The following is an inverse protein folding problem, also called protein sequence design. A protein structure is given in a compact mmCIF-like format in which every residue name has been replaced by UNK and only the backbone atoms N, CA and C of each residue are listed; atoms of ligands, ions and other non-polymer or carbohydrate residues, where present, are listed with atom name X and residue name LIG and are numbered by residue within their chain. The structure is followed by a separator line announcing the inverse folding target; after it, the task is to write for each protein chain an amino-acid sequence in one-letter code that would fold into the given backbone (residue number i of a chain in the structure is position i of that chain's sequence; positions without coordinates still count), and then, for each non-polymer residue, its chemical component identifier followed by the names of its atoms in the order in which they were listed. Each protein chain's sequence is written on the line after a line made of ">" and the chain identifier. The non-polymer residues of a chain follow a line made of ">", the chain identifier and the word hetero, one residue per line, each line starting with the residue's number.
data_IF_200093135595
#
_entry.id   IF_200093135595
#
_cell.length_a   1.000
_cell.length_b   1.000
_cell.length_c   1.000
_cell.angle_alpha   90.00
_cell.angle_beta   90.00
_cell.angle_gamma   90.00
#
_symmetry.space_group_name_H-M   'P 1'
#
loop_
_entity.id
_entity.type
_entity.pdbx_description
1 polymer ?
#
# COMPACT_ATOMS: atom_id res chain seq x y z
N UNK A 1 -3.72 -1.78 44.33
CA UNK A 1 -3.68 -2.77 42.41
C UNK A 1 -2.55 -2.40 42.13
N UNK A 2 -1.54 -4.05 41.97
CA UNK A 2 -0.51 -4.28 41.38
C UNK A 2 -0.95 -3.95 39.63
N UNK A 3 0.10 -2.79 39.34
CA UNK A 3 -0.21 -2.53 37.84
C UNK A 3 0.88 -3.55 37.46
N UNK A 4 0.75 -4.70 36.49
CA UNK A 4 1.71 -5.29 35.74
C UNK A 4 1.57 -4.56 34.08
N UNK A 5 2.68 -4.20 33.76
CA UNK A 5 3.47 -3.95 32.38
C UNK A 5 3.42 -5.05 31.54
N UNK A 6 2.49 -5.44 30.50
CA UNK A 6 3.26 -6.23 29.56
C UNK A 6 3.32 -5.28 28.04
N UNK A 7 4.77 -5.84 27.56
CA UNK A 7 5.37 -5.61 26.43
C UNK A 7 4.87 -6.26 24.88
N UNK A 8 4.14 -5.46 24.52
CA UNK A 8 3.74 -6.48 22.79
C UNK A 8 4.89 -5.67 21.83
N UNK A 9 5.37 -6.86 21.40
CA UNK A 9 6.13 -6.23 20.38
C UNK A 9 5.90 -6.70 18.61
N UNK A 10 5.45 -5.12 17.91
CA UNK A 10 5.28 -5.32 16.42
C UNK A 10 6.28 -5.22 15.41
N UNK A 11 6.37 -6.48 14.28
CA UNK A 11 6.87 -5.76 12.79
C UNK A 11 5.67 -5.42 11.82
N UNK A 12 5.82 -4.15 12.26
CA UNK A 12 4.71 -3.36 11.08
C UNK A 12 3.52 -3.90 12.14
N UNK A 13 2.94 -4.47 11.04
CA UNK A 13 0.95 -4.99 11.52
C UNK A 13 0.89 -6.06 12.47
N UNK A 14 2.25 -6.91 12.30
CA UNK A 14 2.47 -8.44 12.64
C UNK A 14 2.41 -7.87 14.26
N UNK A 15 1.83 -9.19 15.14
CA UNK A 15 2.15 -9.43 16.55
C UNK A 15 3.63 -10.16 16.62
N UNK A 16 4.67 -9.96 16.69
CA UNK A 16 5.52 -10.76 16.91
C UNK A 16 5.79 -11.54 18.09
N UNK A 17 5.16 -10.78 19.22
CA UNK A 17 5.80 -11.16 20.80
C UNK A 17 4.96 -10.29 21.48
N UNK A 18 3.91 -10.86 22.95
CA UNK A 18 3.54 -10.78 23.73
C UNK A 18 3.62 -11.24 24.94
N UNK A 19 4.73 -10.11 25.77
CA UNK A 19 4.82 -10.85 26.92
C UNK A 19 6.20 -12.05 26.63
N UNK A 20 6.17 -13.22 27.39
CA UNK A 20 6.62 -14.47 26.58
C UNK A 20 6.29 -15.22 25.57
N UNK A 21 5.21 -14.75 25.10
CA UNK A 21 4.59 -15.55 24.24
C UNK A 21 5.13 -15.27 22.46
N UNK A 22 5.46 -15.64 21.70
CA UNK A 22 5.88 -15.30 20.26
C UNK A 22 5.10 -16.10 19.19
N UNK A 23 4.77 -15.09 18.45
CA UNK A 23 3.98 -15.10 17.22
C UNK A 23 4.80 -15.64 16.14
N UNK A 24 4.34 -16.41 15.03
CA UNK A 24 4.82 -16.62 13.35
C UNK A 24 3.64 -16.50 12.60
N UNK A 25 3.94 -15.51 12.09
CA UNK A 25 2.62 -14.94 11.21
C UNK A 25 3.28 -15.49 9.46
N UNK A 26 2.26 -15.54 8.57
CA UNK A 26 2.16 -15.39 7.44
C UNK A 26 2.97 -14.70 6.32
N UNK A 27 3.77 -14.80 5.80
CA UNK A 27 4.58 -13.81 5.49
C UNK A 27 4.15 -12.95 4.08
N UNK A 28 2.88 -13.56 3.35
CA UNK A 28 2.48 -13.01 2.27
C UNK A 28 0.76 -12.22 2.62
N UNK A 29 0.59 -12.49 3.94
CA UNK A 29 -0.66 -11.58 4.27
C UNK A 29 -0.51 -10.53 4.59
N UNK A 30 -0.28 -9.25 4.09
CA UNK A 30 -0.79 -8.10 4.48
C UNK A 30 -1.58 -7.83 6.29
N UNK A 31 -0.47 -7.50 7.11
CA UNK A 31 -1.40 -6.98 8.42
C UNK A 31 -1.38 -8.11 9.34
N UNK A 32 -0.42 -9.30 8.99
CA UNK A 32 0.03 -10.53 9.87
C UNK A 32 -0.93 -11.21 10.87
N UNK A 33 -1.29 -12.25 9.71
CA UNK A 33 -1.60 -13.61 10.75
C UNK A 33 -1.06 -14.53 10.87
N UNK A 34 -1.25 -15.02 12.34
CA UNK A 34 -0.50 -15.88 13.14
C UNK A 34 -0.64 -17.06 12.83
N UNK A 35 0.24 -17.89 12.14
CA UNK A 35 0.12 -19.20 12.28
C UNK A 35 0.83 -20.32 12.57
N UNK A 36 1.28 -19.95 13.75
CA UNK A 36 2.24 -20.41 14.98
C UNK A 36 1.74 -19.66 16.17
N UNK A 37 1.40 -20.24 16.96
CA UNK A 37 2.15 -19.27 18.51
C UNK A 37 2.92 -20.70 19.23
N UNK A 38 3.86 -19.68 20.12
CA UNK A 38 4.79 -20.44 21.36
C UNK A 38 4.15 -19.57 22.55
N UNK A 39 3.19 -20.39 23.68
CA UNK A 39 2.75 -19.75 24.60
C UNK A 39 3.49 -20.84 25.62
N UNK A 40 3.13 -20.21 27.31
CA UNK A 40 3.02 -21.25 28.33
C UNK A 40 2.32 -22.38 28.27
N UNK A 41 1.35 -22.59 27.60
CA UNK A 41 0.80 -23.76 27.49
C UNK A 41 1.12 -24.71 26.09
N UNK A 42 2.01 -23.94 25.71
CA UNK A 42 3.06 -24.83 24.34
C UNK A 42 2.75 -24.36 23.17
N UNK A 43 2.81 -24.81 22.43
CA UNK A 43 2.95 -24.66 20.60
C UNK A 43 1.53 -25.08 19.82
N UNK A 44 1.21 -24.11 19.59
CA UNK A 44 -0.16 -24.19 18.54
C UNK A 44 -0.09 -23.47 17.09
N UNK A 45 -0.61 -24.75 16.40
CA UNK A 45 -0.86 -24.07 14.99
C UNK A 45 -2.49 -23.04 14.37
N UNK A 46 -2.06 -22.27 14.12
CA UNK A 46 -3.89 -21.67 13.79
C UNK A 46 -4.30 -22.01 12.35
N UNK A 47 -5.41 -22.01 11.80
CA UNK A 47 -6.45 -22.00 10.85
C UNK A 47 -7.29 -20.66 10.82
N UNK A 48 -6.87 -20.44 9.78
CA UNK A 48 -7.79 -19.16 9.52
C UNK A 48 -8.57 -18.82 8.18
N UNK A 49 -9.85 -18.05 8.38
CA UNK A 49 -10.80 -17.70 7.34
C UNK A 49 -9.63 -16.44 6.29
N UNK A 50 -10.48 -16.40 5.13
CA UNK A 50 -9.74 -15.55 4.10
C UNK A 50 -9.30 -14.09 4.63
N UNK A 51 -10.34 -13.68 5.55
CA UNK A 51 -9.89 -12.27 6.54
C UNK A 51 -8.62 -12.52 6.89
N UNK A 52 -8.26 -13.16 7.92
CA UNK A 52 -7.25 -14.23 8.51
C UNK A 52 -7.77 -14.15 9.92
N UNK A 53 -8.88 -13.98 10.09
CA UNK A 53 -10.07 -14.67 11.09
C UNK A 53 -9.30 -16.20 12.12
N UNK A 54 -8.75 -16.21 12.94
CA UNK A 54 -8.46 -17.78 13.69
C UNK A 54 -10.18 -18.04 13.54
N UNK A 55 -10.29 -19.50 13.10
CA UNK A 55 -11.30 -20.40 13.27
C UNK A 55 -11.17 -21.54 14.47
N UNK A 56 -9.91 -22.21 14.27
CA UNK A 56 -9.59 -22.72 15.37
C UNK A 56 -7.78 -23.12 15.35
N UNK A 57 -7.31 -23.94 16.43
CA UNK A 57 -6.06 -23.96 16.18
C UNK A 57 -5.67 -25.70 17.23
N UNK A 58 -4.76 -26.33 16.81
CA UNK A 58 -4.29 -27.28 17.24
C UNK A 58 -2.80 -27.06 17.76
N UNK A 59 -2.44 -28.60 18.41
CA UNK A 59 -1.11 -28.68 19.03
C UNK A 59 -0.34 -29.13 17.91
N UNK A 60 0.76 -29.48 18.81
CA UNK A 60 1.72 -29.92 17.72
C UNK A 60 1.53 -31.76 17.41
N UNK A 61 0.49 -33.03 17.87
CA UNK A 61 -0.12 -33.64 17.56
C UNK A 61 -1.36 -33.66 16.22
N UNK A 62 -2.07 -32.36 15.93
CA UNK A 62 -3.18 -32.60 15.54
C UNK A 62 -3.93 -32.03 16.02
N UNK A 63 -4.47 -32.33 17.22
CA UNK A 63 -5.46 -32.69 18.32
C UNK A 63 -6.23 -31.28 18.48
N UNK A 64 -7.09 -30.71 17.98
CA UNK A 64 -7.78 -29.99 18.27
C UNK A 64 -7.71 -29.53 19.92
N UNK A 65 -6.90 -27.96 19.93
CA UNK A 65 -7.25 -27.22 21.16
C UNK A 65 -7.98 -26.35 21.67
N UNK A 66 -8.60 -25.49 20.72
CA UNK A 66 -9.14 -24.44 20.44
C UNK A 66 -10.38 -24.20 19.28
N UNK A 67 -11.82 -24.08 19.47
CA UNK A 67 -12.15 -23.81 18.62
C UNK A 67 -13.08 -22.74 18.70
N UNK A 68 -12.90 -21.41 17.82
CA UNK A 68 -13.81 -20.07 17.78
C UNK A 68 -14.48 -19.85 16.59
N UNK A 69 -15.18 -20.74 15.79
CA UNK A 69 -16.61 -20.96 14.74
C UNK A 69 -17.67 -19.89 15.55
N UNK A 70 -17.75 -19.57 16.23
CA UNK A 70 -18.64 -18.71 17.63
C UNK A 70 -18.84 -17.34 16.85
N UNK A 71 -17.42 -17.09 16.27
CA UNK A 71 -16.81 -15.53 15.86
C UNK A 71 -18.04 -14.95 14.87
N UNK A 72 -18.25 -14.15 15.43
CA UNK A 72 -19.33 -13.04 14.29
C UNK A 72 -18.41 -12.81 13.30
N UNK A 73 -18.65 -12.04 12.02
CA UNK A 73 -17.87 -11.67 11.08
C UNK A 73 -17.54 -10.03 11.38
N UNK A 74 -18.10 -9.66 12.41
CA UNK A 74 -17.33 -8.33 13.21
C UNK A 74 -16.43 -8.95 14.20
N UNK A 75 -15.88 -9.72 14.72
CA UNK A 75 -15.33 -10.68 15.61
C UNK A 75 -15.87 -10.70 16.97
N UNK A 76 -17.35 -10.60 16.98
CA UNK A 76 -17.42 -10.79 18.24
C UNK A 76 -18.01 -12.22 18.54
N UNK A 77 -17.71 -12.85 19.78
CA UNK A 77 -17.78 -14.23 19.89
C UNK A 77 -17.21 -14.57 21.36
N UNK A 78 -17.35 -15.98 21.83
CA UNK A 78 -16.77 -16.40 23.41
C UNK A 78 -15.49 -16.00 23.28
N UNK A 79 -15.43 -14.96 23.89
CA UNK A 79 -14.22 -14.52 24.47
C UNK A 79 -13.52 -15.04 25.79
N UNK A 80 -12.87 -16.18 25.09
CA UNK A 80 -12.11 -17.24 26.20
C UNK A 80 -10.73 -16.39 26.09
N UNK A 81 -10.27 -16.56 27.67
CA UNK A 81 -9.41 -16.55 28.02
C UNK A 81 -7.65 -16.68 27.42
N UNK A 82 -7.98 -16.22 26.63
CA UNK A 82 -7.09 -16.87 24.74
C UNK A 82 -5.89 -15.43 24.56
N UNK A 83 -4.78 -15.81 24.63
CA UNK A 83 -3.77 -14.90 24.34
C UNK A 83 -3.54 -15.22 22.83
N UNK A 84 -4.70 -16.12 21.90
CA UNK A 84 -3.62 -15.70 20.49
C UNK A 84 -4.58 -14.52 20.06
N UNK A 85 -3.94 -14.19 18.91
CA UNK A 85 -4.76 -13.47 17.91
C UNK A 85 -5.69 -14.25 16.70
N UNK A 86 -6.84 -13.30 17.10
CA UNK A 86 -8.28 -14.01 16.93
C UNK A 86 -8.53 -13.39 15.58
N UNK A 87 -9.21 -12.04 15.77
CA UNK A 87 -10.41 -11.56 14.39
C UNK A 87 -8.97 -10.94 13.74
N UNK A 88 -8.95 -11.27 12.17
CA UNK A 88 -8.22 -10.89 11.41
C UNK A 88 -6.35 -10.75 11.69
N UNK A 89 -6.42 -11.66 12.50
CA UNK A 89 -4.81 -12.07 13.09
C UNK A 89 -4.41 -11.14 14.08
N UNK A 90 -5.61 -10.59 14.94
CA UNK A 90 -4.91 -9.20 15.83
C UNK A 90 -5.24 -9.89 17.49
N UNK A 91 -4.77 -9.94 18.11
CA UNK A 91 -5.00 -10.01 19.52
C UNK A 91 -6.56 -9.47 20.46
N UNK A 92 -6.99 -10.08 21.64
CA UNK A 92 -7.74 -8.99 22.20
C UNK A 92 -6.70 -8.99 23.36
N UNK A 93 -7.63 -7.82 24.06
CA UNK A 93 -7.25 -7.63 25.08
C UNK A 93 -8.15 -7.34 25.87
N UNK A 94 -8.40 -8.30 27.49
CA UNK A 94 -9.39 -8.56 28.51
C UNK A 94 -9.62 -6.95 29.06
N UNK A 95 -8.54 -5.99 29.43
CA UNK A 95 -8.81 -5.38 30.66
C UNK A 95 -9.21 -3.88 29.19
N UNK A 96 -8.86 -3.89 28.50
CA UNK A 96 -9.36 -2.95 27.01
C UNK A 96 -10.72 -3.67 26.56
N UNK A 97 -11.02 -4.94 26.30
CA UNK A 97 -12.39 -5.50 25.91
C UNK A 97 -12.26 -5.17 24.08
N UNK A 98 -11.31 -4.92 23.62
CA UNK A 98 -10.98 -4.61 22.48
C UNK A 98 -10.60 -5.67 21.66
N UNK A 99 -10.41 -5.29 20.04
CA UNK A 99 -8.74 -6.08 19.42
C UNK A 99 -7.77 -4.94 19.38
N UNK A 100 -6.29 -5.37 19.40
CA UNK A 100 -5.25 -4.38 19.94
C UNK A 100 -5.06 -4.07 18.43
N UNK A 101 -4.88 -3.32 17.47
CA UNK A 101 -4.54 -3.47 16.50
C UNK A 101 -3.24 -1.75 16.50
N UNK A 102 -2.21 -1.57 15.70
CA UNK A 102 -0.80 -1.11 15.86
C UNK A 102 -1.60 0.40 16.19
N UNK A 103 -2.12 1.20 15.71
CA UNK A 103 -2.66 2.24 15.69
C UNK A 103 -4.58 2.51 16.06
N UNK A 104 -5.16 1.39 16.46
CA UNK A 104 -6.19 1.72 16.96
C UNK A 104 -6.60 0.49 17.82
N UNK A 105 -7.94 0.64 18.70
CA UNK A 105 -8.58 -0.78 19.24
C UNK A 105 -9.38 -0.68 18.40
N UNK A 106 -9.84 -1.87 18.01
CA UNK A 106 -11.67 -2.11 17.70
C UNK A 106 -12.30 -2.69 18.91
N UNK A 107 -13.61 -2.55 18.34
CA UNK A 107 -14.45 -3.06 19.91
C UNK A 107 -15.41 -3.78 18.56
N UNK A 108 -15.31 -5.25 19.24
CA UNK A 108 -16.51 -6.17 18.52
C UNK A 108 -17.68 -6.18 18.37
N UNK A 109 -18.03 -5.60 19.75
CA UNK A 109 -19.30 -5.43 20.09
C UNK A 109 -20.43 -4.22 19.79
N UNK A 110 -19.47 -3.50 19.46
CA UNK A 110 -20.19 -1.89 18.32
C UNK A 110 -20.33 -1.97 17.14
N UNK A 111 -19.14 -3.17 16.39
CA UNK A 111 -18.01 -3.38 15.21
C UNK A 111 -17.59 -1.72 15.02
N UNK A 112 -17.44 -1.21 16.02
CA UNK A 112 -16.48 0.50 15.93
C UNK A 112 -14.79 0.32 16.01
N UNK A 113 -14.37 1.20 15.86
CA UNK A 113 -12.82 1.61 16.56
C UNK A 113 -13.35 2.45 17.72
N UNK A 114 -12.16 2.35 18.52
CA UNK A 114 -12.88 3.24 20.42
C UNK A 114 -12.11 4.13 19.62
N UNK A 115 -11.09 4.90 18.90
CA UNK A 115 -10.60 6.26 18.67
C UNK A 115 -10.71 6.48 17.02
N UNK A 116 -10.76 7.95 17.07
CA UNK A 116 -10.65 8.79 16.22
C UNK A 116 -9.41 8.04 14.81
N UNK A 117 -9.61 8.13 13.72
CA UNK A 117 -8.65 7.12 12.77
C UNK A 117 -7.40 8.95 12.78
N UNK A 118 -6.50 8.12 13.08
CA UNK A 118 -5.21 9.06 13.32
C UNK A 118 -4.78 9.66 11.57
N UNK A 119 -5.26 9.25 10.45
CA UNK A 119 -5.35 10.08 9.17
C UNK A 119 -6.48 10.78 9.12
N UNK A 120 -7.54 11.07 9.86
CA UNK A 120 -8.27 11.91 10.20
C UNK A 120 -9.72 11.39 9.85
N UNK A 121 -10.34 12.09 8.64
CA UNK A 121 -11.76 11.07 8.31
C UNK A 121 -11.62 10.30 6.86
N UNK A 122 -10.63 9.51 6.80
CA UNK A 122 -10.63 9.02 5.91
C UNK A 122 -11.80 8.08 4.92
N UNK A 123 -12.37 7.14 5.88
CA UNK A 123 -13.64 6.46 5.39
C UNK A 123 -15.00 7.56 5.63
N UNK A 124 -14.66 9.16 5.59
CA UNK A 124 -15.95 9.88 5.74
C UNK A 124 -16.23 10.13 6.80
N UNK A 125 -17.49 11.14 7.43
CA UNK A 125 -17.86 11.43 8.37
C UNK A 125 -17.57 10.46 9.70
N UNK A 126 -17.74 9.06 8.99
CA UNK A 126 -18.14 8.64 10.68
C UNK A 126 -16.09 7.73 10.23
N UNK A 127 -15.72 8.21 11.08
CA UNK A 127 -14.15 8.17 11.29
C UNK A 127 -13.95 6.69 12.24
N UNK A 128 -15.07 6.39 13.11
CA UNK A 128 -15.21 5.28 13.49
C UNK A 128 -15.23 3.53 13.25
N UNK A 129 -15.55 4.12 11.49
CA UNK A 129 -16.45 2.73 11.18
C UNK A 129 -14.87 1.59 10.79
N UNK A 130 -15.25 0.43 10.71
CA UNK A 130 -14.28 -0.87 10.64
C UNK A 130 -13.65 -0.82 9.37
N UNK A 131 -15.25 -1.53 8.62
CA UNK A 131 -15.15 -1.44 6.94
C UNK A 131 -16.29 -1.14 6.56
N UNK A 132 -16.59 -1.43 5.27
CA UNK A 132 -17.84 -0.78 4.41
C UNK A 132 -18.31 -2.14 4.11
N UNK A 133 -17.86 -3.37 4.37
CA UNK A 133 -17.98 -4.34 4.06
C UNK A 133 -17.05 -5.32 4.94
N UNK A 134 -17.13 -6.02 5.53
CA UNK A 134 -16.73 -6.76 6.65
C UNK A 134 -16.26 -8.03 6.11
N UNK A 135 -16.84 -8.68 5.52
CA UNK A 135 -16.59 -9.99 4.91
C UNK A 135 -15.92 -10.43 3.79
N UNK A 136 -15.40 -9.16 2.59
CA UNK A 136 -14.74 -9.29 1.70
C UNK A 136 -13.20 -7.99 1.63
N UNK A 137 -13.53 -7.55 2.92
CA UNK A 137 -12.66 -5.85 2.79
C UNK A 137 -12.19 -6.15 3.99
N UNK A 138 -10.83 -6.69 3.55
CA UNK A 138 -9.81 -6.50 5.73
C UNK A 138 -9.21 -4.95 5.36
N UNK A 139 -9.34 -3.79 5.95
CA UNK A 139 -8.68 -2.68 6.69
C UNK A 139 -7.91 -3.20 7.32
N UNK A 140 -6.89 -3.88 6.97
CA UNK A 140 -5.37 -4.39 7.37
C UNK A 140 -4.68 -2.84 8.18
N UNK A 141 -4.84 -1.40 7.35
CA UNK A 141 -4.64 -0.26 7.79
C UNK A 141 -5.27 0.83 6.89
N UNK A 142 -6.27 0.22 6.30
CA UNK A 142 -7.17 1.57 5.37
C UNK A 142 -6.11 2.49 4.84
N UNK A 143 -4.91 2.45 3.95
CA UNK A 143 -4.41 2.58 3.66
C UNK A 143 -4.05 2.39 2.29
N UNK A 144 -3.61 3.55 1.17
CA UNK A 144 -3.07 3.51 0.03
C UNK A 144 -2.17 2.46 -0.47
N UNK A 145 -1.40 1.92 -1.17
CA UNK A 145 -0.50 1.56 -2.04
C UNK A 145 0.14 2.33 -3.02
N UNK A 146 1.70 2.74 -3.09
CA UNK A 146 2.07 2.50 -4.57
C UNK A 146 3.11 1.93 -4.83
N UNK A 147 2.81 0.76 -5.96
CA UNK A 147 4.00 -0.26 -5.89
C UNK A 147 5.12 0.29 -7.52
N UNK A 148 6.11 0.27 -7.65
CA UNK A 148 7.10 0.36 -8.48
C UNK A 148 7.46 -0.52 -9.64
N UNK A 149 7.20 -0.69 -10.73
CA UNK A 149 7.54 -1.95 -11.56
C UNK A 149 8.88 -1.17 -12.49
N UNK A 150 9.02 -2.54 -12.89
CA UNK A 150 10.07 -2.01 -14.75
C UNK A 150 10.08 -2.96 -15.55
N UNK A 151 10.26 -2.54 -16.61
CA UNK A 151 10.21 -3.54 -17.70
C UNK A 151 11.41 -3.44 -18.73
N UNK A 152 12.12 -3.48 -19.42
CA UNK A 152 12.91 -3.59 -20.01
C UNK A 152 12.86 -2.87 -21.48
N UNK A 153 13.54 -1.94 -21.70
CA UNK A 153 12.93 -1.21 -22.92
C UNK A 153 12.88 -2.18 -24.31
N UNK A 154 11.64 -1.86 -25.31
CA UNK A 154 12.37 -2.51 -26.61
C UNK A 154 12.85 -1.98 -27.50
N UNK A 155 14.17 -2.48 -27.87
CA UNK A 155 14.99 -2.22 -28.77
C UNK A 155 16.00 -1.50 -28.19
N UNK A 156 16.59 -1.80 -26.51
CA UNK A 156 17.60 -0.86 -25.85
C UNK A 156 18.41 -2.32 -24.97
N UNK A 157 19.71 -2.33 -24.69
CA UNK A 157 19.88 -3.53 -24.37
C UNK A 157 20.20 -3.48 -22.91
N UNK A 158 20.22 -2.00 -22.54
CA UNK A 158 20.30 -1.13 -21.81
C UNK A 158 19.28 -0.67 -21.03
N UNK A 159 18.74 -0.43 -19.97
CA UNK A 159 17.12 1.15 -19.69
C UNK A 159 16.11 0.06 -19.12
N UNK A 160 15.56 0.59 -18.06
CA UNK A 160 14.05 0.46 -17.97
C UNK A 160 12.94 1.40 -17.94
N UNK A 161 11.97 0.97 -18.62
CA UNK A 161 11.04 1.71 -18.17
C UNK A 161 10.58 1.66 -16.89
N UNK A 162 9.67 2.34 -16.42
CA UNK A 162 9.31 2.20 -14.75
C UNK A 162 8.17 2.79 -14.92
N UNK A 163 6.66 2.55 -13.78
CA UNK A 163 5.68 3.20 -13.69
C UNK A 163 5.21 2.51 -12.60
N UNK A 164 3.80 3.63 -12.08
CA UNK A 164 3.71 3.08 -10.31
C UNK A 164 2.52 2.76 -10.63
N UNK A 165 2.02 1.92 -9.93
CA UNK A 165 0.82 1.34 -9.54
C UNK A 165 0.11 1.75 -7.99
N UNK A 166 -0.50 2.39 -8.63
CA UNK A 166 -1.50 3.28 -7.49
C UNK A 166 -2.43 2.65 -6.83
N UNK A 167 -2.38 1.91 -5.90
CA UNK A 167 -3.70 0.90 -5.40
C UNK A 167 -4.44 1.58 -3.87
N UNK A 168 -5.47 1.75 -4.29
CA UNK A 168 -6.38 2.73 -3.39
C UNK A 168 -7.70 1.69 -2.69
N UNK A 169 -7.81 1.46 -1.36
CA UNK A 169 -9.45 0.95 -1.12
C UNK A 169 -10.60 1.40 -1.40
N UNK A 170 -12.07 0.69 -1.32
CA UNK A 170 -13.01 1.39 -1.70
C UNK A 170 -13.63 2.55 -0.95
N UNK A 171 -12.82 2.37 0.49
CA UNK A 171 -12.91 3.85 1.05
C UNK A 171 -12.16 5.18 0.54
N UNK A 172 -11.09 5.23 0.71
CA UNK A 172 -9.99 5.93 -0.41
C UNK A 172 -10.90 6.24 -1.72
N UNK A 173 -10.92 5.23 -2.55
CA UNK A 173 -11.40 5.75 -3.87
C UNK A 173 -12.84 6.60 -3.76
N UNK A 174 -13.60 6.17 -2.95
CA UNK A 174 -14.92 7.28 -2.91
C UNK A 174 -14.64 8.90 -2.61
N UNK A 175 -13.07 8.95 -1.60
CA UNK A 175 -13.06 10.51 -1.49
C UNK A 175 -11.91 11.26 -2.40
N UNK A 176 -11.88 10.41 -3.51
CA UNK A 176 -11.47 11.13 -5.17
C UNK A 176 -12.68 11.65 -5.88
N UNK A 177 -11.70 12.75 -6.69
CA UNK A 177 -12.83 12.98 -7.12
C UNK A 177 -13.47 13.06 -8.36
N UNK A 178 -13.99 12.88 -8.92
CA UNK A 178 -14.90 12.40 -10.56
C UNK A 178 -13.77 11.88 -11.73
N UNK A 179 -13.02 12.84 -11.58
CA UNK A 179 -11.64 13.30 -12.92
C UNK A 179 -10.70 11.92 -12.05
N UNK A 180 -9.95 12.08 -10.84
CA UNK A 180 -9.28 11.38 -10.37
C UNK A 180 -9.95 9.74 -10.05
N UNK A 181 -11.82 9.12 -10.08
CA UNK A 181 -11.65 8.25 -10.03
C UNK A 181 -11.92 7.60 -11.70
N UNK A 182 -12.11 8.70 -12.56
CA UNK A 182 -11.58 7.67 -13.77
C UNK A 182 -10.82 7.32 -14.46
N UNK A 183 -9.62 7.40 -13.33
CA UNK A 183 -8.03 7.06 -13.93
C UNK A 183 -7.92 6.14 -13.41
N UNK A 184 -8.86 5.08 -12.45
CA UNK A 184 -9.17 3.63 -11.96
C UNK A 184 -10.02 2.67 -12.43
N UNK A 185 -8.78 1.75 -12.31
CA UNK A 185 -9.64 0.07 -12.37
C UNK A 185 -10.56 -0.50 -11.21
N UNK A 186 -11.48 -1.10 -11.59
CA UNK A 186 -12.00 -1.97 -10.14
C UNK A 186 -11.28 -3.34 -9.90
N UNK A 187 -10.85 -3.67 -8.94
CA UNK A 187 -9.98 -4.63 -9.10
C UNK A 187 -10.70 -6.32 -8.68
N UNK A 188 -10.85 -7.50 -8.58
CA UNK A 188 -11.64 -8.72 -8.22
C UNK A 188 -11.69 -8.55 -6.45
N UNK A 189 -10.69 -7.95 -5.74
CA UNK A 189 -10.60 -7.67 -4.58
C UNK A 189 -11.39 -6.53 -3.58
N UNK A 190 -11.90 -6.34 -4.63
CA UNK A 190 -12.86 -4.63 -4.12
C UNK A 190 -11.47 -3.30 -3.99
N UNK A 191 -11.21 -3.48 -4.30
CA UNK A 191 -9.61 -2.15 -4.84
C UNK A 191 -9.67 -1.77 -6.17
N UNK A 192 -9.03 -0.53 -5.87
CA UNK A 192 -8.92 -0.01 -7.06
C UNK A 192 -7.64 0.31 -7.89
N UNK A 193 -7.26 0.48 -8.74
CA UNK A 193 -5.75 0.77 -8.91
C UNK A 193 -5.63 1.16 -10.02
N UNK A 194 -4.72 2.53 -10.55
CA UNK A 194 -4.25 3.06 -11.61
C UNK A 194 -3.05 2.64 -12.07
N UNK A 195 -2.53 2.38 -13.38
CA UNK A 195 -0.94 2.17 -13.40
C UNK A 195 -0.69 3.90 -14.30
N UNK A 196 0.15 4.73 -13.71
CA UNK A 196 0.88 5.70 -13.84
C UNK A 196 2.83 6.31 -14.59
N UNK A 197 2.74 5.89 -15.54
CA UNK A 197 4.23 6.16 -16.37
C UNK A 197 3.79 6.97 -17.42
N UNK A 198 5.53 7.81 -17.84
CA UNK A 198 5.81 8.24 -18.48
C UNK A 198 6.53 7.62 -19.75
N UNK A 199 5.40 8.39 -20.81
CA UNK A 199 5.74 7.92 -22.43
C UNK A 199 6.62 8.49 -23.60
N UNK A 200 7.44 8.84 -24.21
CA UNK A 200 7.83 9.33 -25.40
C UNK A 200 6.30 9.85 -26.36
N UNK A 201 5.99 11.14 -26.11
CA UNK A 201 4.75 11.34 -27.09
C UNK A 201 5.12 10.62 -28.59
N UNK A 202 3.99 10.57 -29.18
CA UNK A 202 3.76 10.84 -30.76
C UNK A 202 4.05 12.24 -31.13
N UNK A 203 3.64 13.16 -30.34
CA UNK A 203 4.34 14.58 -31.11
C UNK A 203 5.74 15.01 -30.86
N UNK A 204 5.92 15.78 -32.25
CA UNK A 204 7.47 16.01 -32.35
C UNK A 204 7.09 17.82 -32.09
N UNK A 205 8.40 17.76 -31.38
CA UNK A 205 8.37 19.24 -31.10
C UNK A 205 8.89 20.04 -32.61
N UNK A 206 8.21 20.94 -32.92
CA UNK A 206 8.63 22.37 -33.69
C UNK A 206 10.68 22.43 -34.05
N UNK A 207 10.87 22.07 -34.62
CA UNK A 207 12.28 23.04 -35.00
C UNK A 207 13.26 22.18 -34.17
N UNK A 208 12.99 21.47 -33.46
CA UNK A 208 14.22 20.60 -32.53
C UNK A 208 15.14 19.63 -33.40
N UNK A 209 16.27 20.17 -34.09
CA UNK A 209 17.43 18.98 -34.86
C UNK A 209 18.39 18.96 -33.71
N UNK A 210 17.64 17.29 -33.22
CA UNK A 210 19.20 17.16 -31.92
C UNK A 210 18.88 15.46 -32.80
N UNK A 211 20.27 14.90 -32.56
CA UNK A 211 21.05 13.81 -33.10
C UNK A 211 20.48 12.27 -32.18
N UNK A 212 19.64 13.07 -31.20
CA UNK A 212 19.37 11.56 -30.43
C UNK A 212 17.83 11.74 -29.90
N UNK A 213 17.28 11.41 -30.81
CA UNK A 213 15.64 11.56 -30.59
C UNK A 213 14.97 12.42 -29.54
N UNK A 214 15.55 13.84 -29.70
CA UNK A 214 15.23 14.66 -28.87
C UNK A 214 14.22 15.93 -29.15
N UNK A 215 13.06 15.05 -30.08
CA UNK A 215 12.39 16.01 -30.79
C UNK A 215 10.77 15.46 -30.16
N UNK A 216 10.18 14.98 -29.18
CA UNK A 216 9.29 14.64 -28.81
C UNK A 216 9.28 14.83 -27.13
N UNK A 217 7.86 15.14 -26.82
CA UNK A 217 7.38 15.59 -25.37
C UNK A 217 7.48 14.41 -24.43
N UNK A 218 7.28 14.66 -23.96
CA UNK A 218 6.62 13.52 -22.87
C UNK A 218 5.35 13.29 -22.51
N UNK A 219 4.33 12.54 -22.96
CA UNK A 219 3.18 12.02 -22.10
C UNK A 219 3.30 10.69 -20.83
N UNK A 220 2.60 11.85 -19.92
CA UNK A 220 1.98 10.93 -18.66
C UNK A 220 0.48 10.18 -18.97
N UNK A 221 0.67 8.52 -19.08
CA UNK A 221 -0.34 8.00 -19.16
C UNK A 221 -1.13 6.91 -18.15
N UNK A 222 -2.21 7.40 -17.83
CA UNK A 222 -2.88 6.15 -17.07
C UNK A 222 -3.30 4.96 -17.57
N UNK A 223 -3.05 3.35 -16.94
CA UNK A 223 -3.58 2.10 -17.01
C UNK A 223 -3.32 1.91 -18.39
N UNK A 224 -1.95 2.74 -19.19
CA UNK A 224 -1.34 1.89 -19.92
C UNK A 224 -0.73 0.42 -20.59
N UNK A 225 -1.84 -0.13 -21.77
CA UNK A 225 -1.55 -1.55 -21.91
C UNK A 225 -0.24 -1.86 -21.93
N UNK A 226 0.30 -1.32 -22.04
CA UNK A 226 2.13 -1.35 -22.10
C UNK A 226 3.15 -1.37 -21.03
N UNK A 227 2.41 -0.94 -20.41
CA UNK A 227 2.43 -1.41 -18.68
C UNK A 227 2.37 -2.50 -18.09
N UNK A 228 1.11 -3.80 -18.78
CA UNK A 228 1.20 -4.95 -18.59
C UNK A 228 2.71 -5.67 -18.26
N UNK A 229 3.35 -6.75 -17.55
CA UNK A 229 4.47 -7.55 -17.87
C UNK A 229 5.58 -7.24 -17.28
N UNK A 230 5.50 -5.23 -16.61
CA UNK A 230 6.82 -5.21 -15.76
C UNK A 230 6.74 -6.17 -14.23
N UNK A 231 8.32 -6.33 -13.53
CA UNK A 231 8.66 -7.05 -12.83
C UNK A 231 8.36 -6.18 -11.88
N UNK A 232 7.72 -6.21 -10.56
CA UNK A 232 7.45 -5.34 -9.03
C UNK A 232 8.94 -5.27 -8.51
N UNK A 233 9.65 -3.92 -8.88
CA UNK A 233 10.68 -3.68 -8.10
C UNK A 233 10.20 -3.94 -6.59
N UNK A 234 9.31 -3.07 -6.04
CA UNK A 234 9.16 -2.84 -4.29
C UNK A 234 8.09 -2.03 -4.25
N UNK A 235 7.53 -1.41 -2.97
CA UNK A 235 6.79 -0.47 -2.68
C UNK A 235 7.32 1.28 -2.58
N UNK A 236 6.37 1.72 -2.68
CA UNK A 236 6.85 3.25 -2.20
C UNK A 236 7.00 3.24 -0.97
N UNK A 237 7.91 3.94 -0.02
CA UNK A 237 7.56 4.30 1.65
C UNK A 237 6.99 6.04 1.85
N UNK A 238 6.13 5.82 2.58
CA UNK A 238 6.29 7.50 3.04
C UNK A 238 7.25 8.10 4.16
N UNK A 239 7.02 9.51 4.24
CA UNK A 239 8.39 9.66 4.99
C UNK A 239 8.27 8.82 6.40
N UNK A 240 7.30 8.87 7.12
CA UNK A 240 7.61 7.65 8.25
C UNK A 240 8.44 6.26 8.01
N UNK A 241 8.87 6.10 6.89
CA UNK A 241 8.90 4.82 6.36
C UNK A 241 8.03 3.78 5.87
N UNK A 242 6.90 3.96 6.61
CA UNK A 242 5.76 2.99 5.94
C UNK A 242 5.13 3.14 4.47
N UNK A 243 5.15 1.46 3.99
CA UNK A 243 4.64 1.23 2.71
C UNK A 243 2.86 1.58 2.27
N UNK A 244 2.15 1.87 3.54
CA UNK A 244 1.19 2.39 3.72
C UNK A 244 0.95 3.84 3.64
N UNK A 245 0.20 4.29 2.12
CA UNK A 245 0.13 5.39 2.30
C UNK A 245 -1.26 6.62 2.56
N UNK A 246 -1.15 7.30 3.29
CA UNK A 246 -2.17 8.40 3.07
C UNK A 246 -3.26 8.78 2.32
N UNK A 247 -4.04 9.61 2.26
CA UNK A 247 -4.82 9.97 1.02
C UNK A 247 -4.27 11.39 1.05
N UNK A 248 -2.91 12.39 1.85
CA UNK A 248 -2.57 13.72 1.91
C UNK A 248 -1.42 12.64 0.56
N UNK A 249 -0.87 12.20 0.86
CA UNK A 249 0.08 11.24 -0.46
C UNK A 249 -0.63 11.16 -1.54
N UNK A 250 -1.52 10.35 -2.03
CA UNK A 250 -2.74 9.74 -2.71
C UNK A 250 -2.88 11.43 -3.47
N UNK A 251 -3.58 12.07 -2.72
CA UNK A 251 -3.85 13.50 -3.36
C UNK A 251 -2.66 14.12 -4.13
N UNK A 252 -1.42 14.05 -2.98
CA UNK A 252 -0.45 14.73 -3.92
C UNK A 252 0.26 14.65 -5.14
N UNK A 253 0.08 13.17 -5.35
CA UNK A 253 0.87 12.29 -6.14
C UNK A 253 -0.04 12.57 -7.47
N UNK A 254 -1.62 12.26 -7.26
CA UNK A 254 -2.44 12.23 -8.41
C UNK A 254 -2.27 14.28 -9.04
N UNK A 255 -2.38 14.52 -8.03
CA UNK A 255 -2.28 15.99 -8.78
C UNK A 255 -1.18 16.60 -9.04
N UNK A 256 -0.05 16.19 -8.74
CA UNK A 256 1.44 16.28 -9.57
C UNK A 256 1.35 15.76 -11.17
N UNK A 257 0.50 14.62 -11.17
CA UNK A 257 0.68 13.83 -12.04
C UNK A 257 -0.08 14.72 -12.96
N UNK A 258 -1.53 15.12 -12.66
CA UNK A 258 -2.33 15.90 -13.68
C UNK A 258 -1.55 17.16 -13.83
N UNK A 259 -1.02 18.19 -12.97
CA UNK A 259 -0.53 19.26 -13.59
C UNK A 259 0.45 18.84 -14.44
N UNK A 260 1.10 18.05 -14.38
CA UNK A 260 2.25 17.38 -15.41
C UNK A 260 1.30 17.22 -16.40
N UNK A 261 0.34 16.36 -16.46
CA UNK A 261 -0.01 16.50 -17.77
C UNK A 261 -0.79 17.79 -18.70
N UNK A 262 -1.00 18.68 -17.60
CA UNK A 262 -1.82 20.24 -18.27
C UNK A 262 -0.09 21.36 -18.51
N UNK A 263 0.84 21.02 -18.62
CA UNK A 263 1.92 21.48 -18.68
C UNK A 263 3.36 20.25 -19.41
N UNK A 264 2.94 19.11 -19.75
CA UNK A 264 3.51 18.11 -20.84
C UNK A 264 3.96 18.59 -21.82
N UNK A 265 3.56 19.50 -22.75
CA UNK A 265 4.33 20.07 -23.80
C UNK A 265 5.54 21.05 -23.75
N UNK A 266 6.41 20.95 -22.53
CA UNK A 266 6.36 22.17 -22.12
C UNK A 266 7.85 21.06 -21.53
N UNK A 267 7.85 19.69 -21.63
CA UNK A 267 8.57 18.75 -21.03
C UNK A 267 9.15 18.12 -22.40
N UNK A 268 10.88 18.06 -22.66
CA UNK A 268 11.31 17.46 -23.71
C UNK A 268 11.90 16.00 -23.53
N UNK A 269 11.44 15.01 -23.98
CA UNK A 269 11.71 13.24 -23.92
C UNK A 269 13.10 13.07 -24.02
N UNK A 270 14.04 12.56 -23.18
CA UNK A 270 15.31 12.26 -23.31
C UNK A 270 16.03 10.84 -22.78
N UNK A 271 16.31 9.82 -23.43
CA UNK A 271 16.68 8.53 -23.58
C UNK A 271 17.85 8.78 -22.14
N UNK A 272 18.39 9.47 -22.12
CA UNK A 272 19.25 10.05 -21.39
C UNK A 272 19.00 11.69 -20.82
N UNK A 273 18.65 11.99 -19.69
CA UNK A 273 18.38 13.34 -19.89
C UNK A 273 19.59 14.31 -18.84
N UNK A 274 19.70 15.30 -19.95
CA UNK A 274 21.28 16.12 -19.16
C UNK A 274 20.95 17.25 -18.62
N UNK A 275 19.61 18.24 -18.93
CA UNK A 275 19.07 19.13 -18.25
C UNK A 275 17.54 18.92 -17.82
N UNK A 276 17.13 20.12 -16.81
CA UNK A 276 15.55 19.93 -16.48
C UNK A 276 15.03 20.38 -17.53
N UNK A 277 15.26 20.58 -18.45
CA UNK A 277 14.40 20.80 -19.73
C UNK A 277 13.73 19.44 -20.45
N UNK A 278 14.70 18.13 -19.91
CA UNK A 278 14.42 17.18 -20.17
C UNK A 278 14.10 15.81 -19.17
N UNK A 279 13.29 14.80 -19.56
CA UNK A 279 13.22 13.89 -18.87
C UNK A 279 13.06 12.27 -19.22
N UNK A 280 12.43 11.35 -18.40
CA UNK A 280 11.99 10.04 -19.07
C UNK A 280 11.09 9.64 -18.28
N UNK A 281 10.50 8.78 -18.63
CA UNK A 281 9.63 7.92 -17.45
C UNK A 281 10.17 7.46 -15.98
N UNK A 282 11.64 7.21 -15.68
CA UNK A 282 12.24 6.94 -15.04
C UNK A 282 12.18 8.32 -13.88
N UNK A 283 12.83 9.34 -14.58
CA UNK A 283 12.75 10.83 -13.95
C UNK A 283 11.32 11.10 -13.56
N UNK A 284 10.23 11.57 -14.08
CA UNK A 284 9.24 11.42 -13.89
C UNK A 284 8.05 10.84 -12.96
N UNK A 285 8.51 9.32 -12.84
CA UNK A 285 8.05 8.91 -11.56
C UNK A 285 8.74 9.24 -10.44
N UNK A 286 9.77 9.24 -10.40
CA UNK A 286 10.87 9.45 -9.23
C UNK A 286 10.48 10.74 -8.74
N UNK A 287 9.99 11.79 -9.76
CA UNK A 287 9.71 13.26 -9.16
C UNK A 287 8.44 13.26 -8.33
N UNK A 288 7.11 12.42 -8.97
CA UNK A 288 6.21 12.19 -8.87
C UNK A 288 5.92 11.43 -7.65
N UNK A 289 6.91 10.33 -7.10
CA UNK A 289 6.93 10.00 -5.70
C UNK A 289 7.43 11.44 -4.43
N UNK A 290 8.91 11.72 -4.86
CA UNK A 290 9.16 12.71 -4.09
C UNK A 290 7.82 14.23 -3.56
N UNK A 291 7.72 14.43 -4.82
CA UNK A 291 6.68 15.48 -4.48
C UNK A 291 5.04 14.81 -3.76
N UNK A 292 5.14 13.72 -3.53
CA UNK A 292 3.75 13.34 -2.46
C UNK A 292 4.91 12.85 -1.25
N UNK A 293 5.73 13.36 -1.18
CA UNK A 293 6.18 12.96 0.21
C UNK A 293 6.69 11.61 -0.07
N UNK A 294 6.97 10.62 -0.88
CA UNK A 294 7.21 9.33 -0.81
C UNK A 294 8.90 9.23 -1.11
N UNK A 295 9.24 7.99 -0.84
CA UNK A 295 10.54 7.30 -1.18
C UNK A 295 10.84 6.05 -1.49
N UNK A 296 11.38 6.07 -2.68
CA UNK A 296 12.00 4.50 -3.21
C UNK A 296 13.20 3.90 -3.43
N UNK A 297 13.39 3.00 -3.27
CA UNK A 297 15.22 2.76 -3.50
C UNK A 297 14.94 2.05 -4.86
N UNK A 298 15.80 2.82 -5.72
CA UNK A 298 16.26 2.43 -7.21
C UNK A 298 16.73 1.31 -7.15
N UNK A 299 17.20 0.79 -6.72
CA UNK A 299 18.43 -0.24 -6.35
C UNK A 299 17.86 -1.60 -6.68
N UNK A 300 16.43 -1.43 -6.40
CA UNK A 300 15.39 -2.59 -6.03
C UNK A 300 15.34 -3.21 -7.75
N UNK A 301 15.18 -1.66 -8.87
CA UNK A 301 14.77 -2.02 -10.14
C UNK A 301 15.51 -3.11 -10.70
N UNK A 302 14.56 -4.04 -11.57
CA UNK A 302 15.63 -4.87 -12.01
C UNK A 302 16.75 -5.01 -12.84
N UNK A 303 16.85 -3.42 -13.61
CA UNK A 303 17.84 -3.17 -14.43
C UNK A 303 18.33 -1.58 -14.24
N UNK A 304 19.15 -0.91 -14.67
CA UNK A 304 19.65 0.42 -14.53
C UNK A 304 18.26 1.25 -15.14
N UNK A 305 17.99 2.14 -14.32
CA UNK A 305 17.15 3.18 -14.15
C UNK A 305 17.68 4.27 -14.70
N UNK A 306 17.74 4.69 -15.81
CA UNK A 306 18.59 6.09 -16.31
C UNK A 306 17.37 6.99 -15.77
N UNK A 307 18.34 8.38 -15.46
CA UNK A 307 17.25 9.54 -15.02
C UNK A 307 16.77 9.21 -14.06
N UNK A 308 16.19 8.19 -13.22
CA UNK A 308 16.08 8.22 -12.08
C UNK A 308 16.33 9.22 -10.72
N UNK A 309 17.11 9.79 -10.49
CA UNK A 309 17.85 10.84 -9.53
C UNK A 309 17.73 11.94 -10.66
N UNK A 310 17.97 12.21 -12.04
CA UNK A 310 17.72 12.98 -12.74
C UNK A 310 16.18 13.66 -12.30
N UNK A 311 16.60 15.48 -12.01
CA UNK A 311 15.38 16.67 -11.89
C UNK A 311 14.73 17.55 -12.59
N UNK A 312 13.21 17.33 -13.65
CA UNK A 312 12.66 17.94 -14.36
C UNK A 312 12.42 19.40 -13.82
N UNK A 313 11.70 20.39 -14.14
CA UNK A 313 11.79 21.77 -13.84
C UNK A 313 10.31 21.43 -13.00
N UNK A 314 10.01 22.40 -11.45
CA UNK A 314 9.37 22.22 -10.98
C UNK A 314 8.07 22.42 -11.26
N UNK A 315 7.76 23.37 -12.07
CA UNK A 315 7.07 24.31 -12.55
C UNK A 315 5.76 23.44 -13.33
N UNK A 316 6.37 22.29 -13.80
CA UNK A 316 5.98 21.38 -14.43
C UNK A 316 4.67 20.36 -13.77
N UNK A 317 4.58 20.63 -12.01
CA UNK A 317 4.30 20.08 -11.34
C UNK A 317 3.02 20.84 -10.49
N UNK A 318 3.25 22.52 -10.93
CA UNK A 318 2.13 23.05 -10.02
C UNK A 318 1.14 23.41 -10.53
N UNK A 319 0.20 23.95 -10.43
CA UNK A 319 -0.73 25.11 -10.91
C UNK A 319 -0.62 26.69 -10.75
#
# INVERSE_FOLDING_TARGET
>A
MNWSTEVWTWDRLALIRRGSDIYVNEPHISGGVPILSKTDEGVRYHEHDFPGTTLWSTDTKGNLVKDYQDTTIFGEGSIQKDRSARFTGKPYDEDLQAYVFPYRNYDASTARWRSSDPAGYPDGINNQFYAAVHTLVIDSLGLATLEVYGRPLSGSPAGTHTYGVLTVNSNEYSQLTSDQKSKFNSNSDGTYSSSIGGYKSDSMVPNLNSPAGMGYYIDLTYNNTADSGGIKAGNVTGADGSINLNMNFVNAYLNAADNFNSNETSSLYSAIPLSSEFGNCNSLLSQLIEIAGGNFDASKLPWDAIGWSHRMKSNLFEK
#
